data_IF_964321644452
#
_entry.id   IF_964321644452
#
_cell.length_a   1.000
_cell.length_b   1.000
_cell.length_c   1.000
_cell.angle_alpha   90.00
_cell.angle_beta   90.00
_cell.angle_gamma   90.00
#
_symmetry.space_group_name_H-M   'P 1'
#
loop_
_entity.id
_entity.type
_entity.pdbx_description
1 polymer ?
#
# COMPACT_ATOMS: atom_id res chain seq x y z
N UNK A 1 -31.76 7.99 9.95
CA UNK A 1 -30.49 8.48 9.67
C UNK A 1 -29.20 9.30 10.13
N UNK A 2 -28.40 8.96 11.39
CA UNK A 2 -27.34 9.51 11.26
C UNK A 2 -26.45 10.24 10.59
N UNK A 3 -26.91 11.71 10.98
CA UNK A 3 -26.03 12.59 10.10
C UNK A 3 -24.48 12.65 10.17
N UNK A 4 -23.95 13.03 9.14
CA UNK A 4 -22.47 12.87 9.26
C UNK A 4 -21.82 13.57 10.05
N UNK A 5 -22.23 14.49 10.67
CA UNK A 5 -21.54 15.15 11.88
C UNK A 5 -21.94 14.71 13.21
N UNK A 6 -22.36 13.55 13.77
CA UNK A 6 -22.69 12.66 15.21
C UNK A 6 -21.30 11.45 15.00
N UNK A 7 -20.82 11.47 13.77
CA UNK A 7 -19.66 10.54 13.46
C UNK A 7 -18.33 10.69 13.55
N UNK A 8 -18.31 12.21 13.05
CA UNK A 8 -16.69 13.00 13.52
C UNK A 8 -15.81 13.36 14.82
N UNK A 9 -16.73 12.08 16.13
CA UNK A 9 -16.72 12.63 17.46
C UNK A 9 -15.30 11.18 17.67
N UNK A 10 -15.22 10.34 16.66
CA UNK A 10 -14.06 9.40 16.76
C UNK A 10 -12.51 10.01 16.52
N UNK A 11 -12.32 11.14 15.88
CA UNK A 11 -11.18 11.51 15.79
C UNK A 11 -11.28 13.27 15.43
N UNK A 12 -11.56 13.72 16.62
CA UNK A 12 -11.84 15.10 16.60
C UNK A 12 -10.81 16.34 16.13
N UNK A 13 -9.45 15.86 16.58
CA UNK A 13 -8.37 16.50 15.82
C UNK A 13 -8.20 16.03 14.57
N UNK A 14 -8.85 14.85 13.99
CA UNK A 14 -8.28 15.31 12.19
C UNK A 14 -9.40 15.71 11.78
N UNK A 15 -10.49 16.60 12.26
CA UNK A 15 -11.39 17.00 11.67
C UNK A 15 -12.69 16.22 10.91
N UNK A 16 -12.88 16.89 9.27
CA UNK A 16 -13.70 15.68 8.68
C UNK A 16 -12.99 15.31 7.80
N UNK A 17 -13.86 13.86 7.68
CA UNK A 17 -12.50 13.41 6.28
C UNK A 17 -13.30 13.61 4.89
N UNK A 18 -11.99 14.04 4.32
CA UNK A 18 -12.36 14.49 3.08
C UNK A 18 -13.12 13.54 2.46
N UNK A 19 -13.08 12.25 1.92
CA UNK A 19 -13.75 10.96 1.70
C UNK A 19 -13.99 10.10 2.73
N UNK A 20 -15.56 9.71 2.56
CA UNK A 20 -15.80 8.68 3.16
C UNK A 20 -16.72 7.44 2.90
N UNK A 21 -16.57 6.14 3.35
CA UNK A 21 -17.10 5.34 2.75
C UNK A 21 -17.74 4.09 4.00
N UNK A 22 -18.52 3.20 3.47
CA UNK A 22 -18.70 2.32 4.38
C UNK A 22 -18.02 1.29 4.86
N UNK A 23 -16.79 1.82 4.23
CA UNK A 23 -15.25 0.69 4.43
C UNK A 23 -14.01 1.52 5.00
N UNK A 24 -14.31 3.05 4.94
CA UNK A 24 -12.87 3.62 4.65
C UNK A 24 -13.08 5.21 5.37
N UNK A 25 -11.80 5.77 5.56
CA UNK A 25 -11.98 7.25 5.81
C UNK A 25 -10.69 7.68 5.06
N UNK A 26 -11.01 9.13 4.60
CA UNK A 26 -9.20 9.55 4.30
C UNK A 26 -9.70 10.81 4.74
N UNK A 27 -8.44 11.33 5.49
CA UNK A 27 -8.16 12.82 6.16
C UNK A 27 -7.05 13.07 4.92
N UNK A 28 -7.38 14.78 4.22
CA UNK A 28 -6.30 15.77 3.95
C UNK A 28 -5.43 16.41 5.26
N UNK A 29 -4.39 15.78 5.72
CA UNK A 29 -3.67 16.05 6.70
C UNK A 29 -2.06 14.95 6.52
N UNK A 30 -1.08 15.56 7.55
CA UNK A 30 0.27 14.71 7.34
C UNK A 30 0.04 13.47 8.38
N UNK A 31 0.73 12.10 7.65
CA UNK A 31 0.11 10.90 7.96
C UNK A 31 0.70 10.89 9.89
N UNK A 32 0.98 12.03 10.63
CA UNK A 32 1.73 12.06 11.71
C UNK A 32 0.39 12.32 12.72
N UNK A 33 -0.43 13.09 12.46
CA UNK A 33 -1.41 13.59 12.96
C UNK A 33 -2.55 12.77 12.55
N UNK A 34 -2.33 11.96 11.51
CA UNK A 34 -3.12 10.25 11.49
C UNK A 34 -2.72 9.09 12.59
N UNK A 35 -1.60 9.43 12.80
CA UNK A 35 -1.08 8.30 13.72
C UNK A 35 -1.31 8.74 14.94
N UNK A 36 -1.72 9.75 15.45
CA UNK A 36 -1.74 10.63 16.92
C UNK A 36 -2.75 10.10 16.92
N UNK A 37 -4.21 10.19 16.15
CA UNK A 37 -5.42 9.95 16.29
C UNK A 37 -5.74 7.86 16.51
N UNK A 38 -4.66 6.93 15.79
CA UNK A 38 -5.38 5.77 16.23
C UNK A 38 -4.59 5.14 17.24
N UNK A 39 -5.49 4.57 17.12
CA UNK A 39 -5.06 3.73 18.38
C UNK A 39 -4.07 2.73 17.98
N UNK A 40 -2.99 2.25 19.56
CA UNK A 40 -2.13 0.99 19.30
C UNK A 40 -2.62 -0.48 19.06
N UNK A 41 -1.52 -1.23 18.16
CA UNK A 41 -2.22 -2.70 18.35
C UNK A 41 -3.15 -2.82 17.87
N UNK A 42 -3.92 -2.15 16.44
CA UNK A 42 -5.49 -1.37 16.25
C UNK A 42 -5.35 -1.68 14.58
N UNK A 43 -4.29 -1.74 13.99
CA UNK A 43 -4.53 -1.89 12.12
C UNK A 43 -3.50 -3.59 12.15
N UNK A 44 -4.30 -4.40 11.29
CA UNK A 44 -4.20 -5.31 10.78
C UNK A 44 -2.97 -5.29 9.68
N UNK A 45 -2.73 -4.57 8.46
CA UNK A 45 -1.95 -3.99 7.65
C UNK A 45 -1.97 -2.71 7.78
N UNK A 46 -0.75 -2.66 7.17
CA UNK A 46 -0.31 -1.22 7.02
C UNK A 46 0.15 -1.23 5.42
N UNK A 47 0.13 -0.62 4.93
CA UNK A 47 0.80 -0.20 2.92
C UNK A 47 1.09 0.88 3.06
N UNK A 48 2.39 1.33 2.74
CA UNK A 48 3.20 2.62 2.87
C UNK A 48 3.69 2.32 1.38
N UNK A 49 3.66 3.77 0.08
CA UNK A 49 4.29 3.97 -0.77
C UNK A 49 4.72 5.59 -0.53
N UNK A 50 6.02 6.11 0.55
CA UNK A 50 6.41 7.02 0.79
C UNK A 50 6.71 7.60 -0.23
N UNK A 51 7.37 9.03 -0.13
CA UNK A 51 8.08 9.92 -1.09
C UNK A 51 9.77 9.40 -1.30
N UNK A 52 9.80 9.11 -1.86
CA UNK A 52 11.70 7.91 -2.71
C UNK A 52 12.91 9.14 -2.80
N UNK A 53 12.17 10.77 -2.58
CA UNK A 53 13.63 11.72 -2.11
C UNK A 53 14.29 11.64 -3.26
N UNK A 54 13.55 11.82 -4.32
CA UNK A 54 14.08 11.98 -6.09
C UNK A 54 13.67 13.39 -6.34
N UNK A 55 13.90 14.49 -5.36
CA UNK A 55 13.67 16.16 -6.21
C UNK A 55 12.49 16.01 -6.60
N UNK A 56 11.55 15.22 -6.64
CA UNK A 56 10.29 15.47 -7.06
C UNK A 56 8.99 16.43 -6.41
N UNK A 57 8.69 17.19 -7.23
CA UNK A 57 7.68 17.54 -6.72
C UNK A 57 6.39 17.51 -6.67
N UNK A 58 5.42 17.27 -5.42
CA UNK A 58 4.28 17.00 -5.14
C UNK A 58 3.16 17.79 -5.19
N UNK A 59 2.07 17.95 -5.32
CA UNK A 59 0.84 18.79 -5.70
C UNK A 59 0.81 20.09 -6.29
N UNK A 60 0.46 21.03 -5.89
CA UNK A 60 0.83 22.09 -7.15
C UNK A 60 2.11 23.04 -6.91
N UNK A 61 3.07 22.00 -6.63
CA UNK A 61 4.59 22.80 -6.29
C UNK A 61 4.76 22.71 -4.73
N UNK A 62 3.80 22.73 -3.64
CA UNK A 62 4.03 22.62 -2.33
C UNK A 62 4.88 22.01 -1.40
N UNK A 63 5.34 20.58 -2.01
CA UNK A 63 5.86 19.42 -1.42
C UNK A 63 7.12 19.25 -2.32
N UNK A 64 8.37 19.66 -1.59
CA UNK A 64 9.14 18.78 -2.47
C UNK A 64 9.95 17.19 -1.58
N UNK A 65 10.22 16.31 -2.37
CA UNK A 65 10.54 15.58 -1.82
C UNK A 65 12.45 15.12 -1.66
N UNK A 66 13.19 16.41 -2.08
CA UNK A 66 14.47 16.57 -1.94
C UNK A 66 14.72 16.78 -0.40
N UNK A 67 15.49 15.91 0.14
CA UNK A 67 16.11 15.65 1.44
C UNK A 67 17.49 15.47 1.72
N UNK A 68 18.55 15.92 2.01
CA UNK A 68 19.75 15.03 2.83
C UNK A 68 19.36 13.68 3.10
N UNK A 69 20.37 12.68 3.11
CA UNK A 69 19.85 11.38 3.22
C UNK A 69 20.01 11.87 4.46
N UNK A 70 20.23 11.72 5.67
CA UNK A 70 20.13 11.55 6.96
C UNK A 70 18.63 12.08 7.62
N UNK A 71 18.59 13.11 6.75
CA UNK A 71 17.34 14.17 6.90
C UNK A 71 16.07 13.06 6.51
N UNK A 72 16.23 12.46 5.19
CA UNK A 72 15.48 11.30 4.79
C UNK A 72 15.09 9.70 5.77
N UNK A 73 16.34 9.99 6.15
CA UNK A 73 16.38 8.87 6.68
C UNK A 73 15.44 8.43 8.39
N UNK A 74 15.86 10.05 8.85
CA UNK A 74 15.20 10.66 10.51
C UNK A 74 13.82 10.47 10.06
N UNK A 75 13.38 11.39 9.04
CA UNK A 75 11.75 11.35 8.78
C UNK A 75 11.33 10.08 8.47
N UNK A 76 11.49 9.37 7.72
CA UNK A 76 11.39 7.81 7.43
C UNK A 76 11.53 7.36 8.56
N UNK A 77 12.03 6.97 9.65
CA UNK A 77 12.01 6.13 10.67
C UNK A 77 11.42 6.89 11.54
N UNK A 78 10.46 7.94 11.88
CA UNK A 78 9.95 8.74 12.63
C UNK A 78 8.40 8.54 11.78
N UNK A 79 7.81 8.26 11.04
CA UNK A 79 6.66 7.46 10.68
C UNK A 79 6.76 6.13 10.72
N UNK A 80 8.41 5.13 10.43
CA UNK A 80 7.93 3.69 10.82
C UNK A 80 7.60 3.50 12.11
N UNK A 81 8.08 4.05 12.90
CA UNK A 81 8.17 3.77 14.23
C UNK A 81 6.16 3.51 14.50
N UNK A 82 6.09 5.24 14.06
CA UNK A 82 4.49 5.03 14.75
C UNK A 82 3.68 4.05 13.80
N UNK A 83 3.99 3.95 12.82
CA UNK A 83 3.32 2.53 11.92
C UNK A 83 3.53 1.10 12.85
N UNK A 84 4.58 0.98 13.37
CA UNK A 84 4.99 -0.40 14.13
C UNK A 84 4.18 -0.35 15.73
N UNK A 85 4.09 1.03 15.73
CA UNK A 85 3.36 0.78 17.52
C UNK A 85 1.51 0.52 17.10
N UNK A 86 1.21 1.15 15.82
CA UNK A 86 -0.43 0.80 15.66
C UNK A 86 -0.74 -0.14 15.08
N UNK A 87 0.73 -1.01 14.41
CA UNK A 87 0.18 -2.30 14.07
C UNK A 87 0.22 -3.25 15.56
N UNK A 88 -0.86 -4.17 14.78
CA UNK A 88 -1.94 -5.39 15.71
C UNK A 88 -0.74 -6.36 15.77
N UNK A 89 -0.68 -7.25 16.78
CA UNK A 89 0.07 -8.61 17.18
C UNK A 89 -0.04 -9.33 15.80
N UNK A 90 0.16 -10.02 15.05
CA UNK A 90 0.42 -10.96 13.70
C UNK A 90 -0.08 -9.92 12.28
N UNK A 91 -0.02 -8.62 12.86
CA UNK A 91 -0.31 -7.60 11.53
C UNK A 91 0.41 -7.57 10.48
N UNK A 92 0.54 -7.34 9.22
CA UNK A 92 1.79 -7.46 8.28
C UNK A 92 2.11 -5.08 7.85
N UNK A 93 3.32 -5.36 7.76
CA UNK A 93 3.59 -3.81 7.31
C UNK A 93 4.33 -4.21 5.79
N UNK A 94 3.93 -3.26 4.89
CA UNK A 94 4.26 -3.10 3.81
C UNK A 94 4.62 -2.19 3.56
N UNK A 95 6.37 -2.05 2.87
CA UNK A 95 6.72 -0.90 2.43
C UNK A 95 7.47 -0.57 0.86
N UNK A 96 6.45 -0.39 0.01
CA UNK A 96 7.02 0.02 -1.72
C UNK A 96 8.31 1.47 -1.39
N UNK A 97 9.34 1.02 -1.99
CA UNK A 97 10.47 1.78 -2.24
C UNK A 97 11.18 1.38 -2.87
N UNK A 98 12.20 2.38 -3.21
CA UNK A 98 13.41 1.83 -4.21
C UNK A 98 14.48 1.20 -3.68
N UNK A 99 15.28 0.14 -3.30
CA UNK A 99 16.11 -1.10 -2.78
C UNK A 99 17.30 -0.01 -2.43
N UNK A 100 17.99 1.61 -3.25
CA UNK A 100 18.43 2.40 -1.91
C UNK A 100 18.47 2.56 -0.72
N UNK A 101 16.95 2.70 -0.57
CA UNK A 101 16.17 2.84 0.74
C UNK A 101 15.93 1.57 1.70
N UNK A 102 15.45 0.59 0.88
CA UNK A 102 14.90 -0.46 1.44
C UNK A 102 15.86 -1.22 2.53
N UNK A 103 17.24 -1.37 2.53
CA UNK A 103 18.30 -2.42 3.10
C UNK A 103 18.20 -1.07 4.43
N UNK A 104 17.71 0.34 4.38
CA UNK A 104 17.87 0.82 5.75
C UNK A 104 16.43 0.62 6.68
N UNK A 105 15.52 0.52 5.53
CA UNK A 105 14.18 0.15 6.27
C UNK A 105 14.20 -1.43 6.81
N UNK A 106 14.90 -2.16 6.33
CA UNK A 106 14.71 -3.61 6.95
C UNK A 106 15.27 -3.69 8.14
N UNK A 107 16.82 -2.92 8.09
CA UNK A 107 17.03 -2.63 9.49
C UNK A 107 16.38 -2.85 10.10
N UNK A 108 16.12 -1.36 10.16
CA UNK A 108 15.28 -0.25 11.25
C UNK A 108 13.95 -1.54 11.47
N UNK A 109 13.04 -1.95 10.88
CA UNK A 109 11.85 -2.63 11.35
C UNK A 109 12.51 -4.18 12.20
N UNK A 110 13.75 -4.60 11.40
CA UNK A 110 14.06 -6.02 12.52
C UNK A 110 14.51 -5.18 13.93
N UNK A 111 15.13 -4.39 13.98
CA UNK A 111 15.61 -3.21 14.91
C UNK A 111 14.25 -3.07 15.81
N UNK A 112 12.92 -3.05 15.68
CA UNK A 112 12.05 -2.50 15.99
C UNK A 112 11.36 -4.05 16.63
N UNK A 113 11.94 -4.87 16.24
CA UNK A 113 11.30 -6.04 16.70
C UNK A 113 9.93 -6.94 15.89
N UNK A 114 10.45 -5.99 14.21
CA UNK A 114 9.22 -7.00 13.23
C UNK A 114 10.10 -8.09 12.42
N UNK A 115 9.34 -9.48 12.26
CA UNK A 115 9.95 -9.84 11.70
C UNK A 115 9.82 -10.30 10.15
N UNK A 116 10.91 -9.98 9.18
CA UNK A 116 11.48 -10.15 8.49
C UNK A 116 11.05 -11.61 7.44
N UNK A 117 9.90 -11.41 6.64
CA UNK A 117 9.12 -12.34 5.59
C UNK A 117 9.77 -12.02 4.36
N UNK A 118 9.29 -11.55 3.35
CA UNK A 118 10.21 -10.98 2.26
C UNK A 118 10.59 -9.75 1.57
N UNK A 119 11.56 -9.88 1.05
CA UNK A 119 11.42 -8.83 -0.45
C UNK A 119 11.24 -8.68 -1.55
N UNK A 120 10.21 -8.59 -1.84
CA UNK A 120 9.63 -8.93 -3.10
C UNK A 120 10.30 -8.02 -4.12
N UNK A 121 10.62 -8.55 -5.30
CA UNK A 121 11.02 -7.78 -6.19
C UNK A 121 9.81 -7.11 -6.86
N UNK A 122 9.53 -6.16 -7.41
CA UNK A 122 8.43 -5.50 -8.07
C UNK A 122 9.17 -5.02 -9.73
N UNK A 123 9.04 -5.93 -10.58
CA UNK A 123 9.30 -5.77 -12.03
C UNK A 123 9.04 -3.89 -12.56
N UNK A 124 10.15 -3.36 -12.74
CA UNK A 124 10.15 -1.70 -13.53
C UNK A 124 10.85 -2.10 -14.65
N UNK A 125 9.84 -1.76 -16.07
CA UNK A 125 9.58 -1.74 -17.61
C UNK A 125 10.69 -0.86 -17.85
N UNK A 126 12.13 -0.97 -18.61
CA UNK A 126 12.19 0.14 -19.40
C UNK A 126 13.08 1.73 -18.79
N UNK A 127 13.92 1.62 -18.31
CA UNK A 127 14.72 2.56 -17.77
C UNK A 127 16.09 2.10 -18.48
N UNK A 128 17.02 3.63 -18.68
CA UNK A 128 17.97 3.61 -19.42
C UNK A 128 19.31 3.05 -18.55
N UNK A 129 19.99 2.66 -18.77
CA UNK A 129 21.61 2.44 -18.16
C UNK A 129 21.79 4.32 -17.78
N UNK A 130 22.62 4.64 -16.53
CA UNK A 130 23.51 5.80 -16.27
C UNK A 130 24.63 5.64 -15.88
N UNK A 131 25.50 6.11 -16.31
CA UNK A 131 26.73 5.85 -16.08
C UNK A 131 27.47 4.83 -16.02
N UNK A 132 28.37 4.48 -14.73
CA UNK A 132 28.65 3.08 -14.00
C UNK A 132 27.98 2.39 -13.44
N UNK A 133 26.37 2.34 -13.41
CA UNK A 133 25.81 1.66 -12.82
C UNK A 133 24.97 0.73 -13.52
N UNK A 134 24.37 -0.03 -12.63
CA UNK A 134 23.73 -1.41 -13.03
C UNK A 134 22.23 -0.80 -13.21
N UNK A 135 21.23 -1.14 -14.62
CA UNK A 135 19.91 -0.82 -15.12
C UNK A 135 19.10 -1.46 -13.68
N UNK A 136 18.57 -0.13 -13.12
CA UNK A 136 17.36 -0.34 -12.36
C UNK A 136 16.44 -1.40 -12.75
N UNK A 137 15.96 -2.22 -12.37
CA UNK A 137 14.78 -3.03 -12.76
C UNK A 137 13.97 -3.28 -11.90
N UNK A 138 13.72 -2.78 -10.75
CA UNK A 138 13.00 -3.53 -9.53
C UNK A 138 12.57 -2.31 -8.67
N UNK A 139 11.30 -2.23 -7.96
CA UNK A 139 10.89 -1.82 -6.79
C UNK A 139 11.56 -2.79 -5.88
N UNK A 140 11.82 -2.41 -4.76
CA UNK A 140 11.90 -3.24 -3.39
C UNK A 140 10.25 -3.22 -2.76
N UNK A 141 9.21 -4.14 -2.48
CA UNK A 141 8.10 -3.96 -1.58
C UNK A 141 8.43 -5.00 -0.52
N UNK A 142 8.97 -4.21 0.88
CA UNK A 142 9.40 -5.11 1.78
C UNK A 142 7.91 -5.30 2.71
N UNK A 143 7.93 -7.21 3.48
CA UNK A 143 7.00 -7.52 3.58
C UNK A 143 8.32 -7.49 5.17
N UNK A 144 6.99 -7.69 6.29
CA UNK A 144 6.88 -7.90 7.87
C UNK A 144 6.21 -8.25 8.23
N UNK A 145 6.54 -8.46 9.41
CA UNK A 145 4.96 -8.97 10.45
C UNK A 145 5.46 -8.63 11.99
N UNK A 146 4.43 -8.11 12.70
CA UNK A 146 4.39 -7.69 14.54
C UNK A 146 4.51 -9.30 14.79
N UNK A 147 5.29 -10.17 14.89
CA UNK A 147 5.57 -11.70 15.52
C UNK A 147 4.90 -12.51 14.16
N UNK A 148 4.54 -13.79 14.74
CA UNK A 148 3.74 -14.63 13.57
C UNK A 148 2.55 -14.16 12.59
N UNK A 149 2.51 -14.37 11.92
CA UNK A 149 0.88 -13.56 10.88
C UNK A 149 -0.38 -14.28 11.10
N UNK A 150 -1.02 -13.68 11.59
CA UNK A 150 -2.18 -13.88 12.23
C UNK A 150 -2.99 -14.53 10.65
N UNK A 151 -2.55 -13.92 9.69
CA UNK A 151 -3.55 -14.60 8.23
C UNK A 151 -2.25 -14.36 7.66
N UNK A 152 -2.40 -15.48 7.16
CA UNK A 152 -1.41 -15.37 5.18
C UNK A 152 -2.51 -16.33 4.58
N UNK A 153 -3.19 -15.44 3.57
CA UNK A 153 -4.00 -16.35 2.05
C UNK A 153 -2.94 -16.63 1.19
N UNK A 154 -2.95 -17.91 0.66
CA UNK A 154 -2.37 -17.79 -0.62
C UNK A 154 -3.10 -17.91 -1.68
N UNK A 155 -2.09 -16.99 -2.66
CA UNK A 155 -2.61 -15.94 -3.53
C UNK A 155 -1.72 -17.02 -4.91
N UNK A 156 -2.61 -17.43 -6.06
CA UNK A 156 -2.25 -18.09 -7.15
C UNK A 156 -2.58 -16.96 -8.14
N UNK A 157 -1.79 -17.31 -9.12
CA UNK A 157 -0.96 -16.68 -10.44
C UNK A 157 -1.19 -18.04 -11.57
N UNK A 158 -1.89 -17.38 -12.48
CA UNK A 158 -1.94 -18.81 -13.67
C UNK A 158 -0.79 -19.07 -14.09
N UNK A 159 -0.35 -20.68 -14.45
CA UNK A 159 0.70 -21.42 -14.75
C UNK A 159 1.00 -20.70 -16.50
N UNK A 160 2.36 -19.89 -16.22
CA UNK A 160 3.20 -19.54 -17.34
C UNK A 160 3.02 -19.87 -18.58
N UNK A 161 2.52 -19.10 -19.21
CA UNK A 161 2.96 -19.89 -20.75
C UNK A 161 3.81 -19.02 -22.10
N UNK A 162 4.46 -19.70 -22.92
CA UNK A 162 5.15 -18.99 -23.72
C UNK A 162 4.98 -17.71 -24.14
N UNK A 163 6.19 -17.03 -23.90
CA UNK A 163 5.71 -15.44 -24.37
C UNK A 163 6.01 -15.20 -25.48
N UNK A 164 6.36 -16.11 -26.25
CA UNK A 164 6.24 -15.42 -28.22
C UNK A 164 5.14 -16.53 -28.43
N UNK A 165 4.59 -17.59 -28.36
CA UNK A 165 3.79 -18.62 -29.09
C UNK A 165 2.31 -18.53 -28.31
N UNK A 166 2.20 -18.30 -26.78
CA UNK A 166 1.22 -18.03 -26.08
C UNK A 166 1.34 -19.81 -25.39
N UNK A 167 1.71 -20.62 -26.11
CA UNK A 167 1.71 -21.95 -25.79
C UNK A 167 1.83 -22.39 -24.02
N UNK A 168 1.50 -23.52 -23.94
CA UNK A 168 2.39 -24.09 -22.71
C UNK A 168 4.08 -24.02 -22.65
N UNK A 169 4.24 -23.80 -21.40
CA UNK A 169 5.99 -24.04 -21.54
C UNK A 169 6.05 -25.77 -21.23
N UNK A 170 7.03 -26.25 -22.35
CA UNK A 170 7.30 -27.60 -22.20
C UNK A 170 7.37 -28.04 -20.49
N UNK A 171 7.11 -29.32 -20.37
CA UNK A 171 7.35 -29.61 -18.71
C UNK A 171 8.46 -30.63 -19.42
N UNK A 172 9.98 -30.29 -18.58
CA UNK A 172 11.29 -30.75 -18.82
C UNK A 172 11.76 -32.10 -17.38
N UNK A 173 10.55 -31.47 -16.27
CA UNK A 173 10.68 -32.01 -15.00
C UNK A 173 9.62 -33.54 -14.71
N UNK A 174 8.60 -33.41 -15.42
CA UNK A 174 7.45 -34.31 -15.63
C UNK A 174 6.40 -34.00 -14.29
N UNK A 175 6.88 -32.58 -13.84
CA UNK A 175 6.03 -32.06 -13.21
C UNK A 175 4.46 -31.60 -13.03
N UNK A 176 4.00 -31.85 -14.33
CA UNK A 176 3.22 -30.88 -14.86
C UNK A 176 1.81 -31.14 -13.85
N UNK A 177 1.61 -33.10 -13.99
CA UNK A 177 0.20 -33.27 -13.68
C UNK A 177 0.00 -33.57 -12.05
N UNK A 178 1.01 -32.92 -11.65
CA UNK A 178 1.16 -32.56 -10.21
C UNK A 178 0.66 -30.90 -10.06
N UNK A 179 0.43 -30.16 -10.83
CA UNK A 179 0.94 -28.28 -10.54
C UNK A 179 -1.00 -28.84 -10.39
N UNK A 180 -1.30 -27.78 -9.06
CA UNK A 180 -2.54 -26.83 -9.10
C UNK A 180 -3.05 -26.41 -10.13
N UNK A 181 -4.67 -27.22 -10.31
CA UNK A 181 -5.08 -26.50 -11.58
C UNK A 181 -5.47 -25.37 -11.35
N UNK A 182 -5.81 -24.41 -10.19
CA UNK A 182 -5.86 -23.15 -9.63
C UNK A 182 -5.27 -22.42 -9.86
N UNK A 183 -3.51 -22.70 -10.29
CA UNK A 183 -2.16 -21.83 -11.27
C UNK A 183 -1.46 -21.83 -9.64
N UNK A 184 -0.11 -21.26 -10.01
CA UNK A 184 0.87 -21.49 -9.25
C UNK A 184 1.15 -20.64 -7.93
N UNK A 185 1.52 -21.04 -7.00
CA UNK A 185 1.49 -20.17 -5.14
C UNK A 185 2.30 -18.51 -5.97
N UNK A 186 1.72 -17.59 -5.28
CA UNK A 186 2.72 -16.15 -5.86
C UNK A 186 3.86 -16.13 -5.20
N UNK A 187 5.11 -15.88 -6.18
CA UNK A 187 6.34 -15.91 -5.87
C UNK A 187 6.68 -14.46 -5.10
N UNK A 188 8.16 -14.09 -5.24
CA UNK A 188 8.76 -12.63 -4.41
C UNK A 188 9.21 -12.08 -5.24
N UNK A 189 8.60 -12.65 -6.70
CA UNK A 189 9.09 -11.84 -8.05
C UNK A 189 8.03 -11.37 -8.66
N UNK A 190 7.55 -10.55 -9.06
CA UNK A 190 6.37 -9.52 -9.63
C UNK A 190 6.39 -9.06 -10.45
N UNK A 191 6.23 -9.59 -11.85
CA UNK A 191 6.77 -8.92 -12.99
C UNK A 191 5.46 -8.86 -13.81
N UNK A 192 4.46 -9.03 -13.52
CA UNK A 192 2.93 -8.45 -14.11
C UNK A 192 2.59 -7.29 -13.22
N UNK A 193 2.98 -6.66 -12.56
CA UNK A 193 2.89 -5.39 -11.96
C UNK A 193 3.82 -4.54 -12.25
N UNK A 194 4.21 -4.28 -13.55
CA UNK A 194 5.18 -3.19 -13.99
C UNK A 194 4.31 -1.84 -14.64
N UNK A 195 4.94 -0.88 -14.01
CA UNK A 195 4.12 0.46 -14.38
C UNK A 195 3.02 0.43 -15.14
N UNK A 196 2.30 1.03 -15.50
CA UNK A 196 1.87 1.35 -16.73
C UNK A 196 2.46 2.83 -17.59
N UNK A 197 2.88 2.69 -18.64
CA UNK A 197 3.60 3.86 -19.10
C UNK A 197 2.70 4.52 -20.12
N UNK A 198 1.79 4.07 -20.75
CA UNK A 198 0.72 5.02 -21.53
C UNK A 198 0.29 5.88 -21.14
N UNK A 199 0.45 7.31 -21.44
CA UNK A 199 -0.42 8.33 -21.33
C UNK A 199 -1.84 7.89 -21.75
N UNK A 200 -2.18 7.15 -22.19
CA UNK A 200 -3.61 6.94 -22.04
C UNK A 200 -4.08 5.94 -20.86
N UNK A 201 -3.98 5.74 -19.67
CA UNK A 201 -3.52 4.93 -18.61
C UNK A 201 -2.95 5.36 -17.41
N UNK A 202 -2.66 6.69 -17.77
CA UNK A 202 -2.70 7.92 -16.71
C UNK A 202 -4.04 8.37 -16.01
N UNK A 203 -4.46 8.55 -15.20
CA UNK A 203 -5.59 9.35 -15.42
C UNK A 203 -5.78 10.62 -14.69
N UNK A 204 -4.08 10.67 -14.51
CA UNK A 204 -4.06 11.92 -13.78
C UNK A 204 -2.46 12.80 -13.84
N UNK A 205 -2.47 13.77 -13.47
CA UNK A 205 -1.52 15.13 -13.74
C UNK A 205 -0.77 14.89 -12.76
N UNK A 206 0.72 14.47 -13.03
CA UNK A 206 2.10 14.54 -12.22
C UNK A 206 2.23 13.15 -11.03
N UNK A 207 1.19 12.56 -11.05
CA UNK A 207 1.20 11.74 -9.88
C UNK A 207 1.60 9.96 -10.44
N UNK A 208 2.68 9.40 -10.34
CA UNK A 208 2.99 8.10 -10.23
C UNK A 208 2.20 6.85 -9.63
N UNK A 209 1.28 7.13 -10.43
CA UNK A 209 -0.14 5.78 -9.81
C UNK A 209 0.41 4.17 -9.57
N UNK A 210 0.44 4.03 -8.33
CA UNK A 210 1.31 2.55 -8.13
C UNK A 210 -0.05 1.79 -8.74
N UNK A 211 0.28 0.76 -9.33
CA UNK A 211 -0.49 -0.26 -9.94
C UNK A 211 -1.48 -0.54 -8.56
N UNK A 212 -2.99 -0.68 -8.85
CA UNK A 212 -4.05 -1.63 -7.58
C UNK A 212 -3.64 -2.74 -7.28
N UNK A 213 -2.90 -4.02 -8.77
CA UNK A 213 -2.85 -5.06 -8.25
C UNK A 213 -1.52 -5.51 -7.26
N UNK A 214 -0.94 -4.29 -6.70
CA UNK A 214 0.75 -4.12 -5.66
C UNK A 214 0.01 -4.50 -4.38
N UNK A 215 -0.92 -3.23 -3.51
CA UNK A 215 -1.38 -3.11 -2.48
C UNK A 215 -2.82 -4.29 -2.61
N UNK A 216 -3.59 -4.76 -3.78
CA UNK A 216 -4.57 -5.90 -3.66
C UNK A 216 -4.19 -6.93 -3.29
N UNK A 217 -2.85 -7.18 -3.94
CA UNK A 217 -2.27 -8.67 -3.18
C UNK A 217 -1.38 -8.63 -1.93
N UNK A 218 -1.31 -7.55 -1.96
CA UNK A 218 -0.46 -7.42 0.04
C UNK A 218 -1.52 -7.60 0.98
N UNK A 219 -2.78 -6.92 0.71
CA UNK A 219 -4.32 -6.73 1.62
C UNK A 219 -4.70 -7.68 1.56
N UNK A 220 -5.08 -8.35 0.26
CA UNK A 220 -5.52 -9.93 0.20
C UNK A 220 -4.73 -10.71 1.00
N UNK A 221 -3.41 -10.69 0.75
CA UNK A 221 -2.49 -12.28 1.17
C UNK A 221 -2.77 -11.59 3.17
N UNK A 222 -2.38 -10.92 3.60
CA UNK A 222 -2.38 -10.47 5.03
C UNK A 222 -3.29 -10.30 5.67
N UNK A 223 -4.68 -10.15 5.14
CA UNK A 223 -5.83 -9.58 6.35
C UNK A 223 -7.13 -10.43 5.34
N UNK A 224 -7.99 -10.76 6.35
CA UNK A 224 -9.24 -11.59 6.21
C UNK A 224 -10.28 -10.23 6.10
N UNK A 225 -11.47 -10.50 5.27
CA UNK A 225 -12.52 -9.44 5.25
C UNK A 225 -13.03 -8.71 6.45
N UNK A 226 -12.82 -7.61 6.61
CA UNK A 226 -12.93 -6.46 7.74
C UNK A 226 -12.19 -6.41 8.62
N UNK A 227 -10.83 -6.83 7.98
CA UNK A 227 -9.42 -6.48 8.31
C UNK A 227 -9.25 -4.64 8.21
N UNK A 228 -8.57 -4.56 9.44
CA UNK A 228 -8.31 -3.24 9.63
C UNK A 228 -7.14 -2.90 8.53
N UNK A 229 -6.94 -1.71 7.62
CA UNK A 229 -5.53 -1.67 6.62
C UNK A 229 -5.75 0.46 7.14
N UNK A 230 -4.27 0.63 6.53
CA UNK A 230 -3.67 1.67 7.07
C UNK A 230 -3.02 1.85 6.07
N UNK A 231 -3.25 2.84 4.97
CA UNK A 231 -1.82 4.26 3.99
C UNK A 231 -1.77 4.92 4.35
N UNK A 232 -0.80 5.68 5.20
CA UNK A 232 -0.48 6.87 5.45
C UNK A 232 0.23 7.67 4.18
N UNK A 233 0.32 7.56 3.19
CA UNK A 233 1.04 8.05 1.83
C UNK A 233 -0.14 8.02 0.78
N UNK A 234 -1.26 8.00 0.50
CA UNK A 234 -3.03 8.69 -0.32
C UNK A 234 -2.30 7.98 -1.72
N UNK A 235 -1.37 9.00 -2.00
CA UNK A 235 -1.36 9.58 -3.73
C UNK A 235 -2.23 9.52 -4.67
N UNK A 236 -2.33 8.59 -5.11
CA UNK A 236 -3.34 8.04 -6.43
C UNK A 236 -4.46 7.53 -5.53
N UNK A 237 -4.62 7.21 -4.52
CA UNK A 237 -5.64 6.03 -3.61
C UNK A 237 -6.00 4.89 -4.16
N UNK A 238 -4.69 4.03 -4.82
CA UNK A 238 -4.39 2.56 -5.16
C UNK A 238 -5.03 1.63 -3.91
N UNK A 239 -4.42 1.95 -3.22
CA UNK A 239 -4.61 1.07 -1.92
C UNK A 239 -5.81 1.19 -0.94
N UNK A 240 -6.41 1.99 -1.17
CA UNK A 240 -7.82 2.52 -0.84
C UNK A 240 -8.93 1.80 -1.39
N UNK A 241 -8.57 1.94 -3.04
CA UNK A 241 -9.79 1.33 -3.52
C UNK A 241 -9.21 -0.29 -3.68
N UNK A 242 -8.44 -0.81 -3.36
CA UNK A 242 -7.95 -2.60 -3.56
C UNK A 242 -8.86 -2.74 -2.37
N UNK A 243 -8.43 -1.97 -0.87
CA UNK A 243 -8.96 -2.67 0.78
C UNK A 243 -11.04 -2.37 0.14
N UNK A 244 -11.40 -1.53 -0.26
CA UNK A 244 -12.44 -1.14 -0.56
C UNK A 244 -13.52 -2.58 -1.08
N UNK A 245 -12.68 -2.56 -2.01
CA UNK A 245 -13.12 -4.12 -3.59
C UNK A 245 -12.90 -5.44 -2.27
N UNK A 246 -12.20 -5.74 -1.71
CA UNK A 246 -11.48 -6.71 -1.03
C UNK A 246 -13.00 -6.72 0.43
N UNK A 247 -13.60 -5.73 0.83
CA UNK A 247 -13.89 -5.33 1.57
C UNK A 247 -13.45 -5.17 2.98
N UNK A 248 -12.49 -4.38 3.02
CA UNK A 248 -11.26 -4.19 4.14
C UNK A 248 -11.95 -3.03 4.83
N UNK A 249 -11.66 -2.99 6.14
CA UNK A 249 -11.61 -1.31 6.48
C UNK A 249 -10.84 -0.62 6.17
N UNK A 250 -10.38 0.93 6.05
CA UNK A 250 -9.58 1.52 5.27
C UNK A 250 -9.37 2.77 6.22
N UNK A 251 -8.19 3.33 6.49
CA UNK A 251 -7.90 4.64 6.81
C UNK A 251 -6.64 4.95 6.08
N UNK A 252 -6.57 6.38 6.05
CA UNK A 252 -5.91 7.30 5.00
C UNK A 252 -5.16 8.43 5.59
N UNK A 253 -4.26 9.11 4.98
CA UNK A 253 -3.92 10.17 4.95
C UNK A 253 -3.28 10.26 3.84
N UNK A 254 -3.43 12.02 3.07
CA UNK A 254 -2.68 12.68 1.81
C UNK A 254 -2.36 14.13 2.15
N UNK A 255 -1.40 14.75 2.33
CA UNK A 255 -0.85 15.72 2.80
C UNK A 255 -1.15 17.01 1.94
N UNK A 256 -1.18 16.22 0.14
CA UNK A 256 -1.50 16.97 -0.98
C UNK A 256 -3.17 17.07 -1.32
N UNK A 257 -3.47 17.73 -2.14
CA UNK A 257 -5.26 17.88 -2.77
C UNK A 257 -5.45 16.25 -2.87
N UNK A 258 -6.79 16.14 -2.01
CA UNK A 258 -7.43 15.02 -1.98
C UNK A 258 -8.76 14.79 -3.38
N UNK A 259 -8.69 15.35 -4.14
CA UNK A 259 -9.68 15.89 -5.16
C UNK A 259 -9.59 14.44 -6.03
N UNK A 260 -8.40 14.12 -6.47
CA UNK A 260 -8.02 12.92 -7.73
C UNK A 260 -8.80 11.71 -6.82
N UNK A 261 -8.33 11.52 -5.55
CA UNK A 261 -8.34 10.43 -5.06
C UNK A 261 -10.33 10.06 -4.56
N UNK A 262 -10.80 11.35 -4.17
CA UNK A 262 -12.37 11.41 -4.06
C UNK A 262 -13.08 11.11 -5.58
N UNK A 263 -12.59 11.62 -6.24
CA UNK A 263 -12.95 11.62 -7.65
C UNK A 263 -12.94 10.19 -8.32
N UNK A 264 -11.75 9.65 -8.41
CA UNK A 264 -12.00 8.11 -8.55
C UNK A 264 -12.47 7.03 -8.02
N UNK A 265 -13.08 7.54 -6.82
CA UNK A 265 -14.02 6.75 -5.42
C UNK A 265 -15.27 6.70 -6.10
N UNK A 266 -15.80 8.03 -6.46
CA UNK A 266 -16.88 8.05 -7.30
C UNK A 266 -17.41 7.45 -9.00
N UNK A 267 -16.42 7.61 -9.52
CA UNK A 267 -16.09 6.34 -10.71
C UNK A 267 -16.54 5.11 -10.37
N UNK A 268 -15.52 4.79 -9.35
CA UNK A 268 -15.74 3.51 -8.99
C UNK A 268 -16.51 3.17 -8.26
N UNK A 269 -16.88 3.41 -6.91
CA UNK A 269 -17.70 3.14 -6.28
C UNK A 269 -19.05 4.44 -5.69
N UNK A 270 -20.04 4.81 -6.88
CA UNK A 270 -20.44 5.96 -6.74
C UNK A 270 -21.71 5.49 -5.36
N UNK A 271 -22.00 4.43 -5.45
CA UNK A 271 -23.11 3.92 -4.34
C UNK A 271 -22.66 4.03 -2.56
N UNK A 272 -21.07 3.85 -2.60
CA UNK A 272 -20.60 3.69 -1.35
C UNK A 272 -19.73 5.10 -0.54
N UNK A 273 -19.95 6.17 -1.25
CA UNK A 273 -19.23 7.17 -1.33
C UNK A 273 -20.16 8.66 -0.24
N UNK A 274 -20.16 8.89 0.49
CA UNK A 274 -20.86 9.61 1.65
C UNK A 274 -21.22 8.67 3.28
N UNK A 275 -21.22 6.95 2.67
CA UNK A 275 -21.50 6.33 4.22
C UNK A 275 -19.87 6.55 4.93
N UNK A 276 -20.49 5.76 6.06
CA UNK A 276 -19.25 6.04 7.30
C UNK A 276 -19.20 4.41 7.61
N UNK A 277 -18.19 3.97 8.06
CA UNK A 277 -17.75 2.46 8.49
C UNK A 277 -18.54 2.97 9.12
N UNK A 278 -19.24 1.27 10.44
CA UNK A 278 -19.89 0.81 11.02
C UNK A 278 -18.88 1.52 13.02
N UNK A 279 -19.81 2.28 13.46
CA UNK A 279 -18.73 2.98 14.64
C UNK A 279 -18.50 2.06 15.42
N UNK A 280 -18.73 0.67 15.81
CA UNK A 280 -17.46 -0.08 16.55
C UNK A 280 -16.65 -0.42 16.09
N UNK A 281 -16.39 -0.26 14.20
CA UNK A 281 -15.10 -0.14 14.24
C UNK A 281 -14.14 1.10 14.31
N UNK A 282 -15.12 2.16 14.29
CA UNK A 282 -14.19 3.10 14.73
C UNK A 282 -13.91 3.66 15.62
N UNK A 283 -14.72 2.97 16.87
CA UNK A 283 -14.22 2.74 18.15
C UNK A 283 -12.79 1.68 18.12
N UNK A 284 -13.01 1.02 17.71
CA UNK A 284 -11.93 -0.06 17.58
C UNK A 284 -10.47 0.41 17.10
N UNK A 285 -10.54 1.70 16.15
CA UNK A 285 -9.21 2.23 15.35
C UNK A 285 -9.29 3.38 16.18
N UNK A 286 -10.05 4.57 16.61
CA UNK A 286 -9.69 5.82 17.16
C UNK A 286 -10.07 5.97 18.70
N UNK A 287 -8.40 6.76 18.85
CA UNK A 287 -8.85 6.98 20.55
C UNK A 287 -10.20 7.46 21.31
#
# INVERSE_FOLDING_TARGET
MQTLASKTRFAPSLGKPVLSTNYGLLFQTDCANLFSAIKDYSLDCIFADPPFNLGKVYGNGEVNDARAQEEYLIWSYSWINQSVQKLADGGAFFIYILPRWGYHFAKHLEDHGLMFRHWIAVSMKGTFPRGRKLYPAHYGLLYFTKGEPKTFNKIRVPIPVCRHCGKEIKDYGGHRDKLNPKGLNLTDIWEDTSPARHKKFKTRWHVNELKPLIPKRCIEMSTDKKGTVLDPFGGGGSTYLAAQELKRYWLGSEITDCVPVVQRFKDTFPNETGKCPPAKILRSVFN
#
